data_IF_635278624361
#
_entry.id   IF_635278624361
#
_cell.length_a   1.000
_cell.length_b   1.000
_cell.length_c   1.000
_cell.angle_alpha   90.00
_cell.angle_beta   90.00
_cell.angle_gamma   90.00
#
_symmetry.space_group_name_H-M   'P 1'
#
loop_
_entity.id
_entity.type
_entity.pdbx_description
1 polymer ?
#
# COMPACT_ATOMS: atom_id res chain seq x y z
N UNK A 1 -17.55 7.67 41.97
CA UNK A 1 -18.46 7.55 41.08
C UNK A 1 -18.65 8.28 39.92
N UNK A 2 -18.06 7.35 38.75
CA UNK A 2 -18.12 6.52 37.69
C UNK A 2 -19.79 6.53 37.01
N UNK A 3 -19.77 7.30 35.89
CA UNK A 3 -20.64 7.06 34.82
C UNK A 3 -20.11 8.31 33.86
N UNK A 4 -19.99 8.22 32.70
CA UNK A 4 -20.60 7.17 31.32
C UNK A 4 -19.05 6.91 30.61
N UNK A 5 -18.40 5.85 30.20
CA UNK A 5 -17.87 5.86 29.12
C UNK A 5 -18.78 6.12 27.90
N UNK A 6 -18.46 7.37 26.93
CA UNK A 6 -19.15 7.04 25.91
C UNK A 6 -18.65 5.90 25.06
N UNK A 7 -19.10 4.95 24.83
CA UNK A 7 -19.12 3.84 24.12
C UNK A 7 -19.18 4.59 22.50
N UNK A 8 -18.12 5.27 22.31
CA UNK A 8 -18.25 5.34 20.46
C UNK A 8 -18.63 3.73 19.84
N UNK A 9 -19.81 3.61 19.20
CA UNK A 9 -20.87 2.84 19.04
C UNK A 9 -19.94 2.63 17.40
N UNK A 10 -19.37 2.17 16.82
CA UNK A 10 -18.60 1.51 15.99
C UNK A 10 -19.29 0.29 15.52
N UNK A 11 -20.99 0.45 15.15
CA UNK A 11 -21.62 -1.32 14.96
C UNK A 11 -21.08 -0.99 13.17
N UNK A 12 -20.63 -2.56 13.17
CA UNK A 12 -20.32 -2.72 11.78
C UNK A 12 -21.46 -2.21 10.75
N UNK A 13 -20.87 -1.53 9.59
CA UNK A 13 -21.97 -0.99 8.96
C UNK A 13 -22.72 -1.68 7.88
N UNK A 14 -22.03 -2.74 7.12
CA UNK A 14 -22.12 -3.59 5.98
C UNK A 14 -22.75 -4.41 6.58
N UNK A 15 -23.60 -5.24 7.69
CA UNK A 15 -24.51 -6.25 7.93
C UNK A 15 -25.80 -5.82 7.28
N UNK A 16 -26.15 -3.97 7.50
CA UNK A 16 -27.34 -3.50 8.09
C UNK A 16 -27.99 -3.00 6.80
N UNK A 17 -27.91 -3.44 5.75
CA UNK A 17 -28.86 -2.79 4.46
C UNK A 17 -28.39 -3.52 2.52
N UNK A 18 -27.48 -4.38 2.51
CA UNK A 18 -27.30 -5.20 1.57
C UNK A 18 -25.87 -6.28 1.69
N UNK A 19 -26.03 -7.26 2.72
CA UNK A 19 -25.43 -7.54 2.80
C UNK A 19 -24.66 -9.01 1.99
N UNK A 20 -25.31 -9.67 1.32
CA UNK A 20 -24.59 -10.39 0.26
C UNK A 20 -24.03 -10.04 -0.80
N UNK A 21 -24.57 -8.79 -1.19
CA UNK A 21 -23.68 -8.61 -3.09
C UNK A 21 -22.49 -7.72 -2.15
N UNK A 22 -22.39 -7.09 -1.20
CA UNK A 22 -20.86 -6.50 -0.51
C UNK A 22 -19.99 -7.72 0.19
N UNK A 23 -20.45 -8.81 0.66
CA UNK A 23 -19.93 -9.78 1.14
C UNK A 23 -19.66 -11.28 -0.13
N UNK A 24 -20.42 -10.98 -1.12
CA UNK A 24 -20.10 -11.80 -2.32
C UNK A 24 -18.93 -10.75 -2.89
N UNK A 25 -18.82 -9.27 -3.03
CA UNK A 25 -17.53 -8.48 -4.18
C UNK A 25 -16.48 -8.78 -2.74
N UNK A 26 -16.50 -9.06 -1.66
CA UNK A 26 -15.12 -8.91 -0.48
C UNK A 26 -14.64 -10.34 -1.02
N UNK A 27 -15.03 -11.52 -0.67
CA UNK A 27 -14.79 -12.67 -1.10
C UNK A 27 -14.43 -13.09 -2.39
N UNK A 28 -15.34 -12.15 -3.56
CA UNK A 28 -14.84 -12.45 -4.82
C UNK A 28 -13.10 -11.61 -5.05
N UNK A 29 -13.08 -10.50 -4.51
CA UNK A 29 -11.84 -9.97 -4.99
C UNK A 29 -10.47 -10.93 -3.79
N UNK A 30 -11.09 -11.44 -2.54
CA UNK A 30 -9.98 -11.84 -1.95
C UNK A 30 -9.36 -13.61 -2.76
N UNK A 31 -10.80 -14.31 -3.32
CA UNK A 31 -10.16 -15.42 -4.24
C UNK A 31 -9.76 -14.67 -5.63
N UNK A 32 -9.46 -13.84 -5.99
CA UNK A 32 -9.11 -13.42 -7.02
C UNK A 32 -7.72 -12.97 -7.09
N UNK A 33 -7.33 -12.03 -5.96
CA UNK A 33 -6.02 -11.84 -5.75
C UNK A 33 -5.50 -13.02 -5.49
N UNK A 34 -5.74 -14.16 -4.04
CA UNK A 34 -5.28 -15.63 -4.22
C UNK A 34 -5.07 -16.25 -5.04
N UNK A 35 -5.92 -16.57 -6.60
CA UNK A 35 -5.78 -17.01 -7.97
C UNK A 35 -4.83 -16.54 -8.35
N UNK A 36 -4.34 -14.98 -8.08
CA UNK A 36 -3.18 -14.82 -9.22
C UNK A 36 -1.78 -14.83 -8.36
N UNK A 37 -1.79 -14.58 -6.68
CA UNK A 37 -0.59 -14.92 -6.41
C UNK A 37 -0.55 -16.50 -6.61
N UNK A 38 -1.66 -17.92 -6.31
CA UNK A 38 -1.25 -18.71 -6.77
C UNK A 38 -0.94 -19.45 -8.25
N UNK A 39 -1.36 -18.47 -9.10
CA UNK A 39 -0.60 -18.40 -10.67
C UNK A 39 0.56 -17.71 -10.80
N UNK A 40 1.12 -16.95 -10.23
CA UNK A 40 2.10 -16.68 -10.51
C UNK A 40 3.32 -17.63 -9.42
N UNK A 41 2.81 -18.10 -8.63
CA UNK A 41 3.52 -18.93 -7.71
C UNK A 41 3.79 -20.50 -8.33
N UNK A 42 2.77 -20.55 -9.29
CA UNK A 42 3.00 -22.33 -10.29
C UNK A 42 3.64 -21.24 -11.08
N UNK A 43 3.38 -20.56 -11.79
CA UNK A 43 3.82 -19.88 -13.08
C UNK A 43 5.10 -19.77 -13.05
N UNK A 44 6.37 -19.43 -11.98
CA UNK A 44 7.46 -18.80 -11.72
C UNK A 44 8.62 -20.32 -11.79
N UNK A 45 9.50 -20.28 -12.68
CA UNK A 45 10.22 -21.37 -12.87
C UNK A 45 11.16 -20.79 -11.79
N UNK A 46 11.67 -21.89 -10.91
CA UNK A 46 12.25 -21.61 -9.64
C UNK A 46 13.79 -22.00 -9.59
N UNK A 47 14.37 -21.72 -10.84
CA UNK A 47 15.44 -22.48 -11.55
C UNK A 47 16.69 -21.73 -10.39
N UNK A 48 16.49 -20.92 -9.96
CA UNK A 48 17.69 -19.75 -9.41
C UNK A 48 17.74 -18.50 -8.83
N UNK A 49 18.38 -18.22 -7.91
CA UNK A 49 18.14 -17.27 -6.79
C UNK A 49 18.34 -15.87 -7.25
N UNK A 50 18.77 -16.03 -8.44
CA UNK A 50 18.65 -14.53 -8.89
C UNK A 50 16.87 -14.17 -9.60
N UNK A 51 16.80 -15.13 -9.91
CA UNK A 51 14.82 -15.13 -11.01
C UNK A 51 13.85 -14.80 -9.37
N UNK A 52 14.50 -15.68 -8.16
CA UNK A 52 13.53 -14.95 -6.84
C UNK A 52 13.57 -13.64 -7.05
N UNK A 53 14.77 -13.33 -6.23
CA UNK A 53 15.29 -11.78 -6.23
C UNK A 53 14.86 -10.48 -6.94
N UNK A 54 14.86 -10.96 -8.10
CA UNK A 54 15.18 -9.85 -9.53
C UNK A 54 13.67 -10.25 -10.76
N UNK A 55 13.05 -11.19 -10.69
CA UNK A 55 12.03 -11.79 -11.11
C UNK A 55 12.42 -11.32 -12.84
N UNK A 56 13.33 -12.39 -12.71
CA UNK A 56 13.92 -12.34 -14.33
C UNK A 56 14.23 -11.74 -14.90
N UNK A 57 14.61 -10.09 -14.53
CA UNK A 57 14.74 -8.74 -15.46
C UNK A 57 13.28 -8.50 -16.13
N UNK A 58 12.21 -9.07 -16.24
CA UNK A 58 11.02 -9.53 -17.45
C UNK A 58 9.86 -8.52 -16.81
N UNK A 59 10.13 -7.72 -15.87
CA UNK A 59 9.10 -6.74 -15.39
C UNK A 59 8.86 -5.57 -16.38
N UNK A 60 7.60 -5.72 -17.03
CA UNK A 60 7.14 -4.25 -17.93
C UNK A 60 6.72 -2.62 -17.19
N UNK A 61 7.46 -2.08 -17.78
CA UNK A 61 8.30 -0.73 -17.43
C UNK A 61 6.71 -0.14 -16.58
N UNK A 62 5.40 -0.44 -16.88
CA UNK A 62 4.25 0.04 -16.45
C UNK A 62 4.28 -0.81 -15.32
N UNK A 63 4.33 -2.08 -15.26
CA UNK A 63 4.19 -3.27 -13.88
C UNK A 63 5.31 -2.46 -12.78
N UNK A 64 6.68 -1.66 -12.84
CA UNK A 64 7.16 -1.45 -11.92
C UNK A 64 6.53 -0.02 -11.15
N UNK A 65 6.32 0.85 -12.61
CA UNK A 65 5.20 2.25 -11.83
C UNK A 65 4.41 2.00 -10.83
N UNK A 66 3.62 0.92 -11.40
CA UNK A 66 2.30 0.48 -10.26
C UNK A 66 2.85 -0.01 -9.21
N UNK A 67 3.85 -0.90 -9.11
CA UNK A 67 4.20 -1.56 -7.69
C UNK A 67 5.04 -0.52 -7.09
N UNK A 68 6.00 0.36 -7.41
CA UNK A 68 6.48 1.76 -6.88
C UNK A 68 5.37 2.54 -6.09
N UNK A 69 4.40 2.48 -6.63
CA UNK A 69 3.23 3.62 -6.26
C UNK A 69 2.58 2.55 -5.21
N UNK A 70 2.30 1.44 -5.56
CA UNK A 70 1.72 0.42 -3.94
C UNK A 70 2.16 0.46 -3.31
N UNK A 71 3.68 0.07 -3.42
CA UNK A 71 4.39 0.21 -1.91
C UNK A 71 4.70 1.34 -1.54
N UNK A 72 4.27 2.80 -1.97
CA UNK A 72 4.39 4.01 -1.19
C UNK A 72 2.55 4.28 -0.32
N UNK A 73 1.79 4.49 -1.17
CA UNK A 73 0.33 3.97 -0.66
C UNK A 73 0.14 2.63 0.06
N UNK A 74 -0.09 2.93 1.38
CA UNK A 74 -0.39 1.93 2.28
C UNK A 74 -1.82 2.24 3.01
N UNK A 75 -2.54 1.63 3.78
CA UNK A 75 -3.78 1.81 4.61
C UNK A 75 -3.86 3.07 4.92
N UNK A 76 -3.00 3.30 5.93
CA UNK A 76 -2.97 4.62 6.42
C UNK A 76 -2.83 5.56 5.75
N UNK A 77 -1.90 5.52 4.66
CA UNK A 77 -1.76 6.81 4.02
C UNK A 77 -3.28 6.87 2.94
N UNK A 78 -3.54 6.07 2.82
CA UNK A 78 -5.34 6.39 2.23
C UNK A 78 -6.28 6.93 3.08
N UNK A 79 -6.68 6.04 4.87
CA UNK A 79 -7.67 7.01 5.29
C UNK A 79 -7.01 7.94 5.92
N UNK A 80 -5.20 8.78 6.06
CA UNK A 80 -4.77 9.76 6.70
C UNK A 80 -5.27 11.13 5.59
N UNK A 81 -4.55 10.54 4.51
CA UNK A 81 -4.91 11.47 3.23
C UNK A 81 -6.59 11.85 3.31
N UNK A 82 -7.68 10.60 3.17
CA UNK A 82 -8.87 11.02 2.98
C UNK A 82 -9.60 11.78 4.71
N UNK A 83 -8.86 11.44 6.11
CA UNK A 83 -9.12 12.33 6.99
C UNK A 83 -8.72 13.81 6.83
N UNK A 84 -7.76 13.96 6.16
CA UNK A 84 -7.00 15.59 6.07
C UNK A 84 -7.60 16.34 5.21
N UNK A 85 -7.93 15.43 3.76
CA UNK A 85 -8.78 16.06 2.83
C UNK A 85 -10.44 16.14 3.30
N UNK A 86 -10.73 15.49 4.19
CA UNK A 86 -12.19 16.51 5.42
C UNK A 86 -12.17 17.78 5.63
N UNK A 87 -10.80 18.26 6.40
CA UNK A 87 -10.47 18.72 7.34
C UNK A 87 -10.33 19.87 6.61
N UNK A 88 -9.24 19.66 6.05
CA UNK A 88 -8.05 20.82 5.44
C UNK A 88 -8.40 21.14 3.76
N UNK A 89 -9.47 20.37 3.28
CA UNK A 89 -9.65 20.60 1.99
C UNK A 89 -8.37 19.56 0.62
N UNK A 90 -8.75 20.21 -0.21
CA UNK A 90 -7.58 20.52 -1.01
C UNK A 90 -6.10 20.55 -1.04
N UNK A 91 -5.91 21.50 -0.57
CA UNK A 91 -4.35 21.69 0.04
C UNK A 91 -3.46 20.39 0.19
N UNK A 92 -3.79 18.86 0.65
CA UNK A 92 -3.35 18.33 1.08
C UNK A 92 -2.74 17.85 -0.29
N UNK A 93 -3.85 17.67 -1.27
CA UNK A 93 -3.43 17.59 -2.80
C UNK A 93 -1.95 17.70 -3.32
N UNK A 94 -1.89 19.52 -2.79
CA UNK A 94 -0.57 19.85 -3.18
C UNK A 94 0.75 19.10 -2.49
N UNK A 95 1.02 18.48 -1.67
CA UNK A 95 1.64 17.52 -1.08
C UNK A 95 2.19 16.54 -2.01
N UNK A 96 0.70 15.81 -2.48
CA UNK A 96 1.23 14.61 -3.49
C UNK A 96 2.12 15.01 -4.77
N UNK A 97 1.16 16.38 -5.01
CA UNK A 97 1.85 16.94 -6.59
C UNK A 97 3.43 16.97 -6.58
N UNK A 98 3.69 17.87 -5.31
CA UNK A 98 5.42 17.96 -5.12
C UNK A 98 6.02 16.52 -5.26
N UNK A 99 5.28 15.71 -4.61
CA UNK A 99 6.12 14.36 -4.13
C UNK A 99 6.30 13.35 -5.87
N UNK A 100 5.04 13.90 -6.68
CA UNK A 100 5.28 13.34 -8.30
C UNK A 100 6.06 13.03 -9.08
N UNK A 101 6.75 14.88 -8.74
CA UNK A 101 7.46 15.88 -9.65
C UNK A 101 9.34 15.29 -9.26
N UNK A 102 8.87 15.62 -7.80
CA UNK A 102 10.49 14.70 -7.37
C UNK A 102 10.85 13.57 -7.35
N UNK A 103 9.70 12.77 -7.33
CA UNK A 103 10.00 11.45 -7.97
C UNK A 103 10.23 10.88 -9.47
N UNK A 104 9.49 11.78 -10.55
CA UNK A 104 10.53 11.65 -11.43
C UNK A 104 11.78 12.52 -11.72
N UNK A 105 12.00 12.85 -10.85
CA UNK A 105 13.73 13.99 -10.95
C UNK A 105 14.87 12.51 -10.68
N UNK A 106 14.12 11.83 -9.09
CA UNK A 106 14.69 10.98 -8.56
C UNK A 106 15.08 10.06 -9.58
N UNK A 107 14.24 9.49 -10.21
CA UNK A 107 13.77 8.49 -11.60
C UNK A 107 15.07 8.77 -12.27
N UNK A 108 15.05 10.45 -13.30
CA UNK A 108 16.11 10.47 -14.25
C UNK A 108 17.58 10.77 -13.66
N UNK A 109 17.58 11.52 -12.12
CA UNK A 109 18.98 11.35 -12.11
C UNK A 109 19.73 10.13 -11.43
N UNK A 110 18.83 9.65 -10.58
CA UNK A 110 19.52 8.24 -9.52
C UNK A 110 19.24 7.18 -10.36
N UNK A 111 18.37 6.46 -10.89
CA UNK A 111 18.31 5.50 -11.94
C UNK A 111 19.32 5.06 -12.82
N UNK A 112 20.02 5.88 -13.49
CA UNK A 112 20.81 5.23 -14.14
C UNK A 112 22.87 5.18 -13.28
N UNK A 113 22.61 5.98 -12.29
CA UNK A 113 23.92 5.84 -11.12
C UNK A 113 23.21 4.49 -10.55
N UNK A 114 22.37 4.29 -10.27
CA UNK A 114 21.71 3.04 -9.51
C UNK A 114 22.26 1.33 -10.42
N UNK A 115 22.04 2.11 -11.73
CA UNK A 115 21.93 0.47 -12.62
C UNK A 115 23.69 0.40 -13.35
N UNK A 116 24.07 1.53 -13.17
CA UNK A 116 25.40 1.11 -13.42
C UNK A 116 26.45 0.94 -12.47
N UNK A 117 26.35 1.04 -11.25
CA UNK A 117 26.96 0.76 -10.20
C UNK A 117 26.58 -0.80 -9.63
N UNK A 118 25.76 -1.53 -10.48
CA UNK A 118 25.26 -2.74 -10.57
C UNK A 118 25.38 -3.30 -8.78
N UNK A 119 24.98 -2.61 -7.94
CA UNK A 119 24.13 -3.01 -6.31
C UNK A 119 22.83 -3.19 -6.63
N UNK A 120 22.72 -4.19 -5.43
CA UNK A 120 20.85 -4.30 -5.65
C UNK A 120 20.57 -3.88 -4.49
N UNK A 121 20.98 -3.41 -3.60
CA UNK A 121 20.71 -2.79 -2.33
C UNK A 121 20.84 -1.43 -2.03
N UNK A 122 20.65 0.04 -1.53
CA UNK A 122 20.58 1.27 -1.16
C UNK A 122 21.94 1.19 -0.12
N UNK A 123 22.11 0.47 0.98
CA UNK A 123 23.55 -0.20 1.87
C UNK A 123 24.61 -0.22 1.24
N UNK A 124 24.67 -1.48 0.45
CA UNK A 124 25.57 -1.92 -0.69
C UNK A 124 25.96 -0.79 -1.62
N UNK A 125 25.15 -0.01 -2.20
CA UNK A 125 25.79 1.14 -2.93
C UNK A 125 26.71 1.96 -2.02
N UNK A 126 25.82 2.68 -1.07
CA UNK A 126 26.95 3.30 -0.04
C UNK A 126 28.13 2.94 0.41
N UNK A 127 28.28 1.47 0.79
CA UNK A 127 29.66 0.75 0.74
C UNK A 127 30.39 0.86 -0.30
N UNK A 128 29.52 0.78 -1.17
CA UNK A 128 30.42 1.59 -2.53
C UNK A 128 31.38 2.42 -2.94
N UNK A 129 30.67 3.44 -2.34
CA UNK A 129 30.83 4.84 -2.71
C UNK A 129 31.80 5.85 -1.03
N UNK A 130 31.39 4.97 -0.07
CA UNK A 130 32.41 5.48 1.42
C UNK A 130 33.12 4.59 1.81
N UNK A 131 33.22 3.33 1.34
CA UNK A 131 34.00 2.20 2.15
C UNK A 131 33.62 2.25 3.22
N UNK A 132 33.35 1.15 3.46
CA UNK A 132 33.94 0.20 4.73
C UNK A 132 32.82 -0.51 5.19
N UNK A 133 32.76 -1.26 5.86
CA UNK A 133 31.51 -2.54 6.32
C UNK A 133 30.53 -2.33 7.29
N UNK A 134 31.20 -1.49 8.02
CA UNK A 134 30.26 -1.27 9.26
C UNK A 134 29.32 -0.05 9.49
N UNK A 135 29.93 0.96 8.23
CA UNK A 135 28.26 1.72 7.37
C UNK A 135 27.61 1.58 6.92
N UNK A 136 27.62 0.30 6.36
CA UNK A 136 26.49 -0.40 5.79
C UNK A 136 25.85 -1.49 6.68
N UNK A 137 26.88 -1.85 7.38
CA UNK A 137 25.36 -2.68 8.48
C UNK A 137 24.92 -1.56 9.32
N UNK A 138 25.58 -0.30 9.87
CA UNK A 138 25.05 0.10 10.38
C UNK A 138 23.40 1.20 10.10
N UNK A 139 23.68 1.59 8.53
CA UNK A 139 22.37 1.55 8.00
C UNK A 139 21.82 0.63 8.09
N UNK A 140 22.21 -0.31 7.32
CA UNK A 140 21.20 -1.72 6.75
C UNK A 140 20.34 -2.12 8.28
N UNK A 141 21.20 -2.14 10.02
CA UNK A 141 20.02 -2.36 10.68
C UNK A 141 19.30 -1.49 10.71
N UNK A 142 19.73 0.35 10.56
CA UNK A 142 19.13 1.35 10.94
C UNK A 142 17.82 1.78 10.05
N UNK A 143 18.24 1.37 8.90
CA UNK A 143 16.88 1.41 8.10
C UNK A 143 15.53 0.44 8.12
N UNK A 144 16.14 -1.22 8.21
CA UNK A 144 15.39 -2.23 8.89
C UNK A 144 14.40 -1.70 10.16
N UNK A 145 15.00 -1.25 11.56
CA UNK A 145 14.55 -0.75 12.41
C UNK A 145 13.34 0.27 12.28
N UNK A 146 14.01 1.61 11.11
CA UNK A 146 12.78 2.26 11.16
C UNK A 146 11.71 1.87 10.50
N UNK A 147 11.73 0.99 9.31
CA UNK A 147 10.75 0.38 7.93
C UNK A 147 10.07 -0.48 9.31
N UNK A 148 10.44 -1.55 10.33
CA UNK A 148 9.60 -2.31 11.10
C UNK A 148 8.55 -1.25 11.80
N UNK A 149 9.42 -0.41 12.47
CA UNK A 149 8.82 0.29 14.05
C UNK A 149 7.87 1.70 13.46
N UNK A 150 7.93 1.96 12.31
CA UNK A 150 7.75 3.66 11.35
C UNK A 150 6.53 3.00 10.71
N UNK A 151 7.23 2.23 9.37
CA UNK A 151 6.14 2.09 8.29
C UNK A 151 5.29 0.66 8.26
N UNK A 152 5.56 -0.34 8.99
CA UNK A 152 5.16 -1.68 9.03
C UNK A 152 3.90 -1.68 10.46
N UNK A 153 4.46 -0.76 11.36
CA UNK A 153 3.56 -0.58 12.64
C UNK A 153 2.23 0.15 12.23
N UNK A 154 2.36 0.98 11.64
CA UNK A 154 1.92 2.01 11.42
C UNK A 154 0.46 1.53 10.31
N UNK A 155 0.96 0.77 9.24
CA UNK A 155 0.15 0.06 8.23
C UNK A 155 -0.53 -0.96 9.16
N UNK A 156 0.01 -1.70 10.05
CA UNK A 156 -0.74 -2.78 10.53
C UNK A 156 -1.84 -2.54 11.44
N UNK A 157 -1.17 -1.41 11.94
CA UNK A 157 -2.33 -0.38 13.48
C UNK A 157 -3.77 0.45 12.31
N UNK A 158 -3.30 0.71 11.66
CA UNK A 158 -4.54 1.69 10.64
C UNK A 158 -5.36 0.24 10.06
N UNK A 159 -4.67 -0.30 9.16
CA UNK A 159 -5.17 -1.94 8.28
C UNK A 159 -6.19 -2.76 9.93
N UNK A 160 -5.93 -2.73 10.68
CA UNK A 160 -6.53 -3.70 11.63
C UNK A 160 -7.73 -2.26 12.65
N UNK A 161 -7.43 -1.32 12.35
CA UNK A 161 -8.70 0.03 13.06
C UNK A 161 -9.44 -0.85 11.51
N UNK A 162 -9.31 -0.14 10.56
CA UNK A 162 -9.88 -0.16 9.37
C UNK A 162 -11.09 -1.56 9.20
N UNK A 163 -10.33 -3.27 9.41
CA UNK A 163 -10.98 -4.26 9.60
C UNK A 163 -12.25 -4.30 10.70
N UNK A 164 -12.05 -3.70 11.68
CA UNK A 164 -12.73 -3.61 12.94
C UNK A 164 -13.66 -2.66 12.36
N UNK A 165 -13.52 -1.89 11.58
CA UNK A 165 -14.96 -0.61 10.85
C UNK A 165 -15.56 -1.37 10.44
N UNK A 166 -14.81 -2.06 9.43
CA UNK A 166 -16.10 -2.70 7.82
C UNK A 166 -16.49 -3.85 8.47
N UNK A 167 -15.58 -4.96 9.04
CA UNK A 167 -16.22 -6.24 9.52
C UNK A 167 -16.93 -6.40 11.04
N UNK A 168 -15.98 -5.66 11.96
CA UNK A 168 -16.56 -5.53 13.25
C UNK A 168 -16.06 -7.15 14.21
N UNK A 169 -14.94 -7.55 13.19
CA UNK A 169 -13.96 -8.47 13.74
C UNK A 169 -12.93 -8.20 14.91
N UNK A 170 -12.49 -8.90 15.62
CA UNK A 170 -11.13 -8.33 16.47
C UNK A 170 -10.08 -8.32 15.83
N UNK A 171 -9.64 -7.40 16.34
CA UNK A 171 -8.35 -6.55 15.63
C UNK A 171 -7.20 -7.52 15.62
N UNK A 172 -7.34 -8.62 16.77
CA UNK A 172 -5.94 -9.62 17.03
C UNK A 172 -6.03 -10.64 15.78
N UNK A 173 -7.81 -10.85 15.54
CA UNK A 173 -7.61 -12.24 14.64
C UNK A 173 -7.40 -11.82 13.17
N UNK A 174 -8.01 -10.67 13.05
CA UNK A 174 -8.17 -10.02 11.69
C UNK A 174 -6.77 -9.98 11.32
N UNK A 175 -5.82 -9.34 11.94
CA UNK A 175 -4.18 -9.10 11.46
C UNK A 175 -3.59 -10.29 11.88
N UNK A 176 -3.97 -11.74 12.40
CA UNK A 176 -2.85 -12.65 12.35
C UNK A 176 -2.92 -13.65 11.21
N UNK A 177 -4.84 -13.09 10.89
CA UNK A 177 -5.06 -13.43 9.67
C UNK A 177 -4.66 -13.13 8.40
N UNK A 178 -4.62 -11.95 8.19
CA UNK A 178 -3.50 -10.97 7.48
C UNK A 178 -2.32 -11.15 7.28
N UNK A 179 -1.27 -10.97 8.00
CA UNK A 179 -0.15 -11.40 8.25
C UNK A 179 0.36 -12.93 7.91
N UNK A 180 -0.46 -13.79 8.38
CA UNK A 180 -0.44 -15.38 8.04
C UNK A 180 -0.26 -15.61 6.62
N UNK A 181 -1.56 -15.10 5.46
CA UNK A 181 -1.76 -15.24 4.52
C UNK A 181 -0.80 -14.30 3.80
N UNK A 182 -0.41 -13.22 4.29
CA UNK A 182 0.77 -12.40 3.58
C UNK A 182 1.85 -13.09 3.76
N UNK A 183 2.62 -13.18 4.60
CA UNK A 183 3.63 -14.11 4.89
C UNK A 183 3.60 -15.19 4.23
N UNK A 184 2.55 -16.28 4.15
CA UNK A 184 2.82 -17.62 3.42
C UNK A 184 3.13 -17.50 1.77
N UNK A 185 2.11 -16.27 0.99
CA UNK A 185 2.24 -16.39 0.11
C UNK A 185 3.57 -15.48 -0.92
N UNK A 186 4.14 -14.63 0.25
CA UNK A 186 5.03 -13.40 -0.14
C UNK A 186 6.31 -14.23 0.33
N UNK A 187 6.67 -15.22 0.82
CA UNK A 187 7.52 -16.70 1.21
C UNK A 187 7.75 -17.15 0.36
N UNK A 188 6.86 -17.86 -0.16
CA UNK A 188 6.71 -19.13 -1.44
C UNK A 188 6.52 -18.45 -2.53
N UNK A 189 6.34 -17.20 -2.91
CA UNK A 189 6.37 -16.79 -4.29
C UNK A 189 7.55 -15.36 -4.52
N UNK A 190 7.98 -15.08 -3.80
CA UNK A 190 9.49 -14.72 -4.33
C UNK A 190 9.34 -13.02 -4.28
N UNK A 191 10.15 -11.94 -4.91
CA UNK A 191 9.92 -10.36 -5.32
C UNK A 191 8.75 -10.83 -6.79
N UNK A 192 8.82 -11.38 -7.50
CA UNK A 192 7.96 -11.54 -8.41
C UNK A 192 6.31 -11.72 -8.15
N UNK A 193 6.14 -12.56 -7.18
CA UNK A 193 4.65 -12.69 -6.79
C UNK A 193 4.23 -11.53 -6.29
N UNK A 194 5.23 -10.41 -5.24
CA UNK A 194 4.82 -9.31 -4.47
C UNK A 194 4.13 -8.30 -5.58
N UNK A 195 5.83 -8.16 -6.53
CA UNK A 195 4.97 -7.14 -7.48
C UNK A 195 4.07 -7.06 -8.76
N UNK A 196 3.42 -8.49 -9.16
CA UNK A 196 1.99 -9.01 -9.71
C UNK A 196 0.95 -8.40 -8.45
N UNK A 197 1.22 -8.97 -7.05
CA UNK A 197 0.04 -8.74 -6.03
C UNK A 197 -0.08 -7.45 -6.09
N UNK A 198 0.79 -6.58 -5.69
CA UNK A 198 1.00 -5.14 -5.75
C UNK A 198 0.14 -4.44 -6.89
N UNK A 199 0.57 -4.54 -7.90
CA UNK A 199 0.16 -4.09 -8.62
C UNK A 199 -1.64 -3.97 -9.18
N UNK A 200 -2.06 -4.83 -9.14
CA UNK A 200 -3.29 -5.50 -8.65
C UNK A 200 -4.08 -4.68 -7.43
N UNK A 201 -3.07 -4.59 -6.20
CA UNK A 201 -3.83 -3.66 -5.23
C UNK A 201 -4.05 -2.21 -6.29
N UNK A 202 -2.84 -1.47 -6.34
CA UNK A 202 -2.94 -0.46 -6.98
C UNK A 202 -3.78 -0.19 -8.04
N UNK A 203 -4.27 -0.92 -8.99
CA UNK A 203 -5.44 -0.96 -10.25
C UNK A 203 -6.71 -0.83 -8.88
N UNK A 204 -6.72 -1.55 -7.91
CA UNK A 204 -8.65 -1.70 -6.86
C UNK A 204 -8.23 0.07 -6.63
N UNK A 205 -7.34 0.19 -5.84
CA UNK A 205 -7.09 1.27 -5.38
C UNK A 205 -7.54 2.52 -5.63
N UNK A 206 -6.77 2.56 -7.55
CA UNK A 206 -7.27 3.62 -8.38
C UNK A 206 -8.55 3.78 -8.84
N UNK A 207 -9.22 2.80 -8.82
CA UNK A 207 -10.35 2.28 -9.19
C UNK A 207 -11.29 3.04 -8.56
N UNK A 208 -11.39 2.18 -7.64
CA UNK A 208 -11.79 2.45 -5.93
C UNK A 208 -12.13 4.00 -5.86
N UNK A 209 -11.05 4.20 -5.81
CA UNK A 209 -10.60 6.06 -5.85
C UNK A 209 -11.55 6.92 -6.56
N UNK A 210 -11.53 6.53 -7.85
CA UNK A 210 -12.36 7.08 -8.98
C UNK A 210 -13.46 7.16 -8.89
N UNK A 211 -14.25 5.83 -8.80
CA UNK A 211 -15.68 5.72 -8.70
C UNK A 211 -15.92 6.65 -7.08
N UNK A 212 -15.35 6.65 -6.12
CA UNK A 212 -16.03 7.25 -5.00
C UNK A 212 -15.90 8.24 -4.87
N UNK A 213 -15.04 9.02 -5.98
CA UNK A 213 -15.16 10.39 -6.16
C UNK A 213 -16.60 10.62 -7.09
N UNK A 214 -16.51 10.00 -8.28
CA UNK A 214 -17.75 10.19 -9.11
C UNK A 214 -19.48 10.02 -7.85
N UNK A 215 -19.09 9.06 -7.03
CA UNK A 215 -20.17 9.07 -6.27
C UNK A 215 -20.38 10.32 -5.33
N UNK A 216 -18.96 10.52 -5.04
CA UNK A 216 -19.32 11.92 -3.59
C UNK A 216 -19.37 12.95 -4.61
N UNK A 217 -19.30 13.58 -5.49
CA UNK A 217 -19.35 15.04 -6.04
C UNK A 217 -20.63 15.16 -6.22
N UNK A 218 -22.14 14.05 -6.94
CA UNK A 218 -23.56 14.42 -6.70
C UNK A 218 -23.87 14.77 -5.77
N UNK A 219 -23.74 13.58 -4.47
CA UNK A 219 -24.26 13.70 -3.47
C UNK A 219 -24.19 14.95 -2.28
N UNK A 220 -23.35 16.35 -2.83
CA UNK A 220 -22.98 17.12 -1.83
C UNK A 220 -24.51 18.39 -2.38
N UNK A 221 -25.03 18.54 -0.65
CA UNK A 221 -26.19 19.47 -1.18
C UNK A 221 -26.02 20.85 -1.52
N UNK A 222 -24.68 21.25 -2.11
CA UNK A 222 -24.19 22.39 -2.58
C UNK A 222 -23.43 21.81 -4.21
N UNK A 223 -24.03 21.69 -5.38
CA UNK A 223 -23.28 21.29 -6.39
C UNK A 223 -22.51 22.20 -6.54
N UNK A 224 -21.76 21.85 -8.22
CA UNK A 224 -20.06 22.28 -9.28
C UNK A 224 -20.28 23.72 -8.39
N UNK A 225 -21.52 24.47 -8.37
CA UNK A 225 -21.32 25.39 -7.75
C UNK A 225 -20.52 26.51 -6.94
N UNK A 226 -20.26 25.52 -5.73
CA UNK A 226 -19.79 26.06 -4.43
C UNK A 226 -17.61 26.20 -4.61
N UNK A 227 -17.04 25.78 -5.80
CA UNK A 227 -16.27 25.74 -6.60
C UNK A 227 -15.75 27.19 -6.86
N UNK A 228 -16.71 27.79 -7.11
CA UNK A 228 -16.52 29.42 -7.81
C UNK A 228 -16.19 30.56 -7.01
N UNK A 229 -16.97 30.18 -5.79
CA UNK A 229 -16.63 31.18 -4.62
C UNK A 229 -15.26 31.68 -4.10
N UNK A 230 -14.67 31.01 -4.31
CA UNK A 230 -13.02 31.53 -3.66
C UNK A 230 -12.10 31.98 -4.59
N UNK A 231 -12.15 32.40 -5.85
CA UNK A 231 -11.51 33.05 -6.63
C UNK A 231 -11.51 34.54 -6.59
#
# INVERSE_FOLDING_TARGET
MTSAGQSFGWTAQLFSSNSTLDVLVIVSYFLLVLGIALWVIVSSSRATVEDFFLAGRNLVWWQIGAFLFASNIGTGHFMGLAGKGASSGIAVGAFEWNASFILCVLGWVFSPVYIKSGVVTLPRYLRKRFGGYRIQFLLAILYLLIYIFSKISVEICTGAVFMRLVLGLDVYLATVILLSVTGIYSITGGFAAVVYTDVLHASFVVLGSVLLMGYALPSHPHGPEALRTHE
#
